data_IF_460399587352
#
_entry.id   IF_460399587352
#
_cell.length_a   1.000
_cell.length_b   1.000
_cell.length_c   1.000
_cell.angle_alpha   90.00
_cell.angle_beta   90.00
_cell.angle_gamma   90.00
#
_symmetry.space_group_name_H-M   'P 1'
#
loop_
_entity.id
_entity.type
_entity.pdbx_description
1 polymer ?
#
# COMPACT_ATOMS: atom_id res chain seq x y z
N UNK A 1 51.23 -1.65 -6.86
CA UNK A 1 50.11 -1.36 -7.22
C UNK A 1 49.71 -2.71 -7.74
N UNK A 2 48.41 -3.02 -7.12
CA UNK A 2 47.99 -4.61 -7.46
C UNK A 2 46.56 -4.04 -8.10
N UNK A 3 45.93 -4.38 -9.10
CA UNK A 3 44.55 -3.63 -10.02
C UNK A 3 43.83 -4.69 -9.34
N UNK A 4 42.80 -3.82 -8.23
CA UNK A 4 41.22 -4.68 -7.75
C UNK A 4 40.67 -4.75 -9.30
N UNK A 5 40.37 -5.67 -10.13
CA UNK A 5 40.09 -6.07 -11.04
C UNK A 5 38.08 -6.05 -10.14
N UNK A 6 37.43 -4.86 -10.41
CA UNK A 6 35.42 -5.33 -9.93
C UNK A 6 35.33 -5.71 -11.30
N UNK A 7 34.63 -6.92 -11.06
CA UNK A 7 33.72 -7.89 -11.37
C UNK A 7 32.25 -7.39 -11.43
N UNK A 8 31.90 -6.43 -12.96
CA UNK A 8 30.47 -6.48 -13.55
C UNK A 8 29.67 -7.52 -12.99
N UNK A 9 29.35 -8.29 -11.86
CA UNK A 9 28.31 -8.82 -12.00
C UNK A 9 26.55 -8.81 -12.40
N UNK A 10 26.29 -9.37 -13.91
CA UNK A 10 25.31 -8.91 -14.41
C UNK A 10 23.87 -8.72 -13.41
N UNK A 11 23.21 -7.64 -14.23
CA UNK A 11 22.13 -7.03 -13.20
C UNK A 11 20.94 -8.08 -13.31
N UNK A 12 20.38 -8.26 -12.13
CA UNK A 12 19.24 -9.37 -11.88
C UNK A 12 18.33 -8.57 -12.64
N UNK A 13 17.18 -9.32 -13.30
CA UNK A 13 15.49 -8.85 -13.62
C UNK A 13 15.05 -8.10 -11.85
N UNK A 14 14.61 -7.04 -12.66
CA UNK A 14 14.68 -5.86 -11.22
C UNK A 14 13.20 -6.28 -11.04
N UNK A 15 12.98 -6.43 -9.66
CA UNK A 15 11.91 -7.59 -9.53
C UNK A 15 10.73 -6.16 -9.18
N UNK A 16 9.49 -6.28 -10.06
CA UNK A 16 8.18 -5.74 -9.85
C UNK A 16 7.93 -4.50 -8.46
N UNK A 17 7.50 -3.24 -8.37
CA UNK A 17 7.52 -3.06 -6.81
C UNK A 17 6.21 -3.24 -6.48
N UNK A 18 5.63 -3.80 -7.22
CA UNK A 18 4.26 -4.68 -6.88
C UNK A 18 4.35 -6.28 -6.48
N UNK A 19 5.37 -6.90 -6.46
CA UNK A 19 6.05 -7.96 -6.04
C UNK A 19 6.55 -7.80 -4.73
N UNK A 20 5.66 -8.94 -4.08
CA UNK A 20 5.63 -9.13 -2.25
C UNK A 20 7.54 -9.42 -2.29
N UNK A 21 8.18 -9.60 -3.24
CA UNK A 21 9.64 -9.98 -2.97
C UNK A 21 10.80 -8.83 -3.45
N UNK A 22 9.86 -7.24 -3.51
CA UNK A 22 10.27 -6.14 -3.62
C UNK A 22 11.21 -5.96 -2.34
N UNK A 23 12.09 -5.96 -1.87
CA UNK A 23 12.86 -5.06 -0.75
C UNK A 23 12.24 -3.38 -0.91
N UNK A 24 11.49 -3.06 -1.98
CA UNK A 24 11.95 -1.32 -1.79
C UNK A 24 10.80 -1.08 -0.96
N UNK A 25 10.59 0.26 -0.44
CA UNK A 25 9.89 0.69 0.88
C UNK A 25 8.44 0.66 0.33
N UNK A 26 7.38 0.44 1.16
CA UNK A 26 6.01 0.57 0.66
C UNK A 26 5.28 1.30 2.24
N UNK A 27 4.27 1.54 1.59
CA UNK A 27 3.10 2.34 2.60
C UNK A 27 1.88 1.67 2.61
N UNK A 28 1.16 1.36 3.85
CA UNK A 28 0.00 1.48 4.69
C UNK A 28 -0.68 2.33 4.52
N UNK A 29 -1.67 2.45 3.54
CA UNK A 29 -3.23 3.77 4.15
C UNK A 29 -4.01 3.83 4.60
N UNK A 30 -5.19 4.78 4.38
CA UNK A 30 -6.60 4.29 4.58
C UNK A 30 -6.79 5.36 3.62
N UNK A 31 -8.04 5.38 2.97
CA UNK A 31 -8.86 6.21 2.30
C UNK A 31 -9.85 6.96 3.59
N UNK A 32 -9.98 8.11 4.05
CA UNK A 32 -11.28 8.66 4.58
C UNK A 32 -11.58 9.89 4.23
N UNK A 33 -13.34 9.30 4.53
CA UNK A 33 -14.37 10.54 4.28
C UNK A 33 -13.67 11.64 4.96
N UNK A 34 -13.67 12.67 4.16
CA UNK A 34 -13.07 14.15 4.54
C UNK A 34 -13.97 15.08 5.60
N UNK A 35 -15.34 14.48 5.87
CA UNK A 35 -15.91 15.38 6.76
C UNK A 35 -16.31 14.29 8.30
N UNK A 36 -16.28 12.89 8.18
CA UNK A 36 -16.80 12.15 9.00
C UNK A 36 -15.51 11.55 9.57
N UNK A 37 -14.55 11.56 8.83
CA UNK A 37 -13.48 10.64 8.97
C UNK A 37 -13.25 9.53 8.72
N UNK A 38 -14.62 8.49 8.68
CA UNK A 38 -14.78 7.21 8.48
C UNK A 38 -13.72 6.74 7.41
N UNK A 39 -13.40 5.88 7.54
CA UNK A 39 -12.49 4.74 7.16
C UNK A 39 -13.29 3.89 5.78
N UNK A 40 -13.04 4.81 4.53
CA UNK A 40 -13.11 4.19 3.48
C UNK A 40 -12.34 3.21 2.71
N UNK A 41 -11.24 2.85 2.95
CA UNK A 41 -10.25 1.93 2.41
C UNK A 41 -9.30 1.92 2.87
N UNK A 42 -8.52 0.58 3.44
CA UNK A 42 -7.60 -0.01 3.56
C UNK A 42 -6.29 0.05 2.44
N UNK A 43 -5.66 -0.06 2.27
CA UNK A 43 -4.21 -0.12 1.19
C UNK A 43 -2.97 -0.20 1.01
N UNK A 44 -1.79 -0.85 0.44
CA UNK A 44 -0.75 -0.07 0.54
C UNK A 44 -0.29 0.02 -0.79
N UNK A 45 1.10 0.50 -0.60
CA UNK A 45 1.74 1.26 -2.17
C UNK A 45 2.87 1.61 -1.73
N UNK A 46 3.42 1.39 -3.09
CA UNK A 46 5.22 1.98 -3.28
C UNK A 46 4.99 3.13 -3.82
N UNK A 47 4.05 4.01 -4.17
CA UNK A 47 4.02 5.31 -4.64
C UNK A 47 2.91 6.06 -4.34
N UNK A 48 2.92 6.45 -2.93
CA UNK A 48 1.59 7.59 -2.47
C UNK A 48 1.49 8.39 -3.59
N UNK A 49 1.99 9.33 -3.49
CA UNK A 49 1.81 10.55 -4.51
C UNK A 49 1.25 10.42 -5.70
N UNK A 50 1.14 9.18 -6.29
CA UNK A 50 0.23 9.04 -8.06
C UNK A 50 -0.62 7.85 -7.56
N UNK A 51 -1.06 7.04 -6.66
CA UNK A 51 -1.80 5.93 -6.25
C UNK A 51 -2.92 6.51 -6.43
N UNK A 52 -4.09 7.75 -6.37
CA UNK A 52 -5.10 7.95 -6.75
C UNK A 52 -4.95 9.65 -7.38
N UNK A 53 -5.96 9.52 -8.44
CA UNK A 53 -5.79 10.80 -9.36
C UNK A 53 -6.83 11.77 -8.34
N UNK A 54 -6.58 13.29 -8.41
CA UNK A 54 -7.31 13.91 -7.30
C UNK A 54 -8.91 13.86 -7.70
N UNK A 55 -9.42 13.68 -9.01
CA UNK A 55 -10.90 13.55 -9.28
C UNK A 55 -11.55 11.92 -8.66
N UNK A 56 -10.54 11.03 -8.37
CA UNK A 56 -10.95 9.61 -8.01
C UNK A 56 -11.45 10.17 -6.04
N UNK A 57 -10.26 10.86 -5.65
CA UNK A 57 -10.24 11.20 -4.36
C UNK A 57 -11.79 12.05 -3.87
N UNK A 58 -11.59 13.33 -5.25
CA UNK A 58 -12.15 14.35 -4.92
C UNK A 58 -14.75 13.02 -5.10
N UNK A 59 -14.40 12.19 -6.43
CA UNK A 59 -15.62 11.78 -6.47
C UNK A 59 -15.98 10.83 -5.43
N UNK A 60 -14.96 10.50 -4.38
CA UNK A 60 -14.98 9.73 -2.94
C UNK A 60 -15.31 10.53 -2.05
N UNK A 61 -15.17 11.71 -1.72
CA UNK A 61 -14.98 12.59 -0.89
C UNK A 61 -13.89 12.19 0.05
N UNK A 62 -12.90 11.67 -0.42
CA UNK A 62 -11.79 11.01 0.19
C UNK A 62 -10.54 11.67 0.63
N UNK A 63 -10.17 11.33 1.18
CA UNK A 63 -8.40 11.71 1.69
C UNK A 63 -7.64 10.67 2.09
N UNK A 64 -6.12 10.54 1.44
CA UNK A 64 -5.26 9.17 1.66
C UNK A 64 -4.76 9.88 2.83
N UNK A 65 -4.65 8.72 3.55
CA UNK A 65 -3.88 9.14 4.87
C UNK A 65 -2.78 7.72 5.00
N UNK A 66 -1.12 8.28 5.44
CA UNK A 66 -0.15 6.91 5.27
C UNK A 66 -0.14 6.58 6.89
N UNK A 67 -0.40 5.69 7.37
CA UNK A 67 -0.55 5.35 8.61
C UNK A 67 0.81 4.58 9.02
N UNK A 68 1.51 3.46 8.27
CA UNK A 68 2.60 2.99 8.40
C UNK A 68 3.57 2.55 7.24
N UNK A 69 5.07 2.41 7.36
CA UNK A 69 5.73 2.21 6.04
C UNK A 69 7.04 0.58 6.82
N UNK A 70 6.91 0.30 5.63
CA UNK A 70 7.60 -1.36 5.45
C UNK A 70 8.20 -1.85 4.28
N UNK A 71 8.02 -2.91 4.34
CA UNK A 71 8.36 -3.76 2.93
C UNK A 71 6.63 -3.97 2.14
N UNK A 72 7.00 -4.66 0.59
CA UNK A 72 5.69 -4.42 0.29
C UNK A 72 5.01 -5.84 0.93
N UNK A 73 5.45 -6.78 1.38
CA UNK A 73 5.35 -8.12 1.81
C UNK A 73 4.28 -7.25 3.29
N UNK A 74 4.91 -6.59 4.16
CA UNK A 74 4.72 -6.17 5.37
C UNK A 74 3.54 -5.60 5.49
N UNK A 75 3.54 -4.34 4.47
CA UNK A 75 1.92 -3.60 4.24
C UNK A 75 1.43 -4.52 3.38
N UNK A 76 1.56 -5.40 2.65
CA UNK A 76 -0.01 -6.36 2.09
C UNK A 76 -0.35 -7.33 3.49
N UNK A 77 0.33 -7.69 4.17
CA UNK A 77 -0.11 -7.79 5.15
C UNK A 77 -0.81 -7.04 6.14
N UNK A 78 -0.36 -5.99 6.26
CA UNK A 78 -0.85 -5.13 7.41
C UNK A 78 -2.36 -4.83 6.66
N UNK A 79 -2.54 -4.41 5.43
CA UNK A 79 -3.72 -4.18 4.65
C UNK A 79 -4.62 -5.60 4.76
N UNK A 80 -4.45 -6.34 4.71
CA UNK A 80 -5.15 -7.87 5.10
C UNK A 80 -6.15 -7.91 6.43
N UNK A 81 -5.00 -7.52 7.35
CA UNK A 81 -5.37 -8.13 9.02
C UNK A 81 -6.36 -6.81 9.03
N UNK A 82 -5.86 -5.16 8.44
CA UNK A 82 -6.74 -4.32 9.07
C UNK A 82 -8.38 -4.45 8.65
N UNK A 83 -8.18 -5.06 7.34
CA UNK A 83 -9.91 -4.75 6.19
C UNK A 83 -10.45 -5.94 7.37
N UNK A 84 -9.93 -7.42 7.92
CA UNK A 84 -10.29 -8.28 8.90
C UNK A 84 -10.71 -7.93 9.89
N UNK A 85 -9.95 -6.93 10.82
CA UNK A 85 -10.50 -6.06 12.19
C UNK A 85 -11.72 -5.20 11.91
N UNK A 86 -11.58 -4.63 10.47
CA UNK A 86 -12.95 -3.20 9.99
C UNK A 86 -13.98 -4.81 10.01
N UNK A 87 -13.54 -5.47 9.73
CA UNK A 87 -15.02 -6.42 9.28
C UNK A 87 -15.67 -7.16 10.52
N UNK A 88 -14.93 -7.87 11.77
CA UNK A 88 -15.09 -8.36 12.78
C UNK A 88 -15.82 -7.05 13.92
N UNK A 89 -15.88 -5.49 13.61
CA UNK A 89 -16.57 -4.44 14.50
C UNK A 89 -17.95 -4.08 13.44
N UNK A 90 -17.80 -4.65 12.06
CA UNK A 90 -18.90 -4.15 11.19
C UNK A 90 -19.74 -4.78 10.54
N UNK A 91 -20.36 -5.57 11.52
CA UNK A 91 -20.65 -6.95 10.94
C UNK A 91 -20.57 -7.46 9.86
N UNK A 92 -18.98 -8.15 9.61
CA UNK A 92 -18.85 -8.84 8.58
C UNK A 92 -18.89 -8.14 7.04
N UNK A 93 -18.69 -6.32 6.97
CA UNK A 93 -18.94 -5.77 5.75
C UNK A 93 -17.39 -5.09 6.08
N UNK A 94 -16.78 -4.72 4.66
CA UNK A 94 -15.82 -4.55 3.97
C UNK A 94 -16.09 -2.72 4.52
N UNK A 95 -14.32 -2.66 4.38
CA UNK A 95 -14.83 -0.99 4.23
C UNK A 95 -15.20 -0.42 2.76
N UNK A 96 -16.16 0.18 2.18
CA UNK A 96 -16.66 0.31 1.09
C UNK A 96 -16.18 0.61 0.00
N UNK A 97 -14.64 1.01 -0.38
CA UNK A 97 -13.99 0.66 -1.06
C UNK A 97 -12.89 -0.21 -1.10
N UNK A 98 -12.89 -1.20 -0.75
CA UNK A 98 -12.30 -2.62 -0.49
C UNK A 98 -13.04 -3.11 -1.55
N UNK A 99 -12.55 -4.26 -3.01
CA UNK A 99 -13.32 -4.81 -3.35
C UNK A 99 -13.15 -6.48 -2.94
N UNK A 100 -12.33 -6.91 -2.29
CA UNK A 100 -11.41 -7.86 -1.52
C UNK A 100 -11.09 -7.96 -0.18
N UNK A 101 -10.68 -8.96 0.25
CA UNK A 101 -9.88 -9.15 1.53
C UNK A 101 -8.53 -8.96 1.05
N UNK A 102 -8.25 -8.73 0.34
CA UNK A 102 -6.94 -8.93 -0.13
C UNK A 102 -6.47 -7.89 -1.08
#
# INVERSE_FOLDING_TARGET
MSDYSFTFKGAGKAVHNNSLKTTNPAFGYTLRDRNAGNILKYGETTNSSHRYTKKYLQNNNAEMQIEIQGTKREMHQWQHEQILDYKNINNELRPPLNKSDY
#
